data_IF_656231290784
#
_entry.id   IF_656231290784
#
_cell.length_a   1.000
_cell.length_b   1.000
_cell.length_c   1.000
_cell.angle_alpha   90.00
_cell.angle_beta   90.00
_cell.angle_gamma   90.00
#
_symmetry.space_group_name_H-M   'P 1'
#
loop_
_entity.id
_entity.type
_entity.pdbx_description
1 polymer ?
#
# COMPACT_ATOMS: atom_id res chain seq x y z
N UNK A 1 -13.85 -3.95 -11.96
CA UNK A 1 -13.96 -4.34 -10.50
C UNK A 1 -12.62 -3.83 -9.61
N UNK A 2 -13.12 -2.64 -8.75
CA UNK A 2 -11.97 -2.49 -8.00
C UNK A 2 -11.99 -2.07 -6.70
N UNK A 3 -11.07 -2.63 -5.70
CA UNK A 3 -11.02 -2.56 -4.55
C UNK A 3 -10.23 -1.32 -4.40
N UNK A 4 -10.78 -0.79 -3.25
CA UNK A 4 -10.16 0.45 -2.36
C UNK A 4 -9.98 0.44 -1.13
N UNK A 5 -8.25 0.47 -0.87
CA UNK A 5 -7.72 0.36 0.61
C UNK A 5 -7.45 1.72 1.13
N UNK A 6 -7.94 1.97 2.32
CA UNK A 6 -8.04 3.02 2.85
C UNK A 6 -6.74 3.07 3.55
N UNK A 7 -5.87 4.08 3.82
CA UNK A 7 -4.59 4.27 4.68
C UNK A 7 -4.38 3.41 5.66
N UNK A 8 -5.25 3.33 6.54
CA UNK A 8 -5.05 2.22 8.10
C UNK A 8 -4.96 0.48 7.34
N UNK A 9 -5.67 0.32 6.08
CA UNK A 9 -5.75 -0.68 5.58
C UNK A 9 -4.18 -1.18 4.68
N UNK A 10 -3.48 -0.07 3.62
CA UNK A 10 -2.84 -0.22 3.75
C UNK A 10 -1.60 -0.61 4.85
N UNK A 11 -1.33 0.35 6.11
CA UNK A 11 -0.64 -0.37 6.95
C UNK A 11 -0.60 -1.73 7.85
N UNK A 12 -2.18 -2.14 7.79
CA UNK A 12 -2.01 -3.12 7.94
C UNK A 12 -1.47 -4.68 7.04
N UNK A 13 -1.49 -4.53 5.99
CA UNK A 13 -1.14 -4.88 5.11
C UNK A 13 0.40 -5.41 5.27
N UNK A 14 1.06 -3.90 5.21
CA UNK A 14 2.35 -3.65 5.43
C UNK A 14 2.85 -5.06 6.79
N UNK A 15 2.14 -4.58 8.07
CA UNK A 15 2.21 -5.54 9.14
C UNK A 15 2.51 -6.55 8.96
N UNK A 16 1.02 -6.83 8.03
CA UNK A 16 1.02 -8.38 8.16
C UNK A 16 1.79 -9.39 7.27
N UNK A 17 2.78 -8.30 6.53
CA UNK A 17 4.23 -8.91 5.83
C UNK A 17 4.98 -9.12 6.32
N UNK A 18 5.66 -8.11 7.46
CA UNK A 18 6.24 -8.83 8.39
C UNK A 18 5.89 -9.74 9.18
N UNK A 19 4.72 -9.93 9.60
CA UNK A 19 4.24 -11.15 10.45
C UNK A 19 4.68 -12.27 9.75
N UNK A 20 4.39 -12.39 8.59
CA UNK A 20 4.23 -13.77 8.05
C UNK A 20 6.17 -13.62 7.75
N UNK A 21 7.13 -12.71 8.01
CA UNK A 21 8.31 -12.94 7.93
C UNK A 21 8.70 -13.46 9.17
N UNK A 22 7.86 -13.44 10.39
CA UNK A 22 8.39 -13.71 11.65
C UNK A 22 9.16 -12.68 12.51
N UNK A 23 9.06 -11.57 12.07
CA UNK A 23 9.68 -10.26 12.89
C UNK A 23 8.50 -9.20 13.11
N UNK A 24 8.58 -9.15 14.32
CA UNK A 24 7.87 -8.28 15.43
C UNK A 24 8.33 -6.72 14.67
N UNK A 25 7.17 -5.50 14.79
CA UNK A 25 7.34 -4.33 14.40
C UNK A 25 6.81 -4.04 15.28
N UNK A 26 7.30 -2.53 15.79
CA UNK A 26 6.50 -1.87 16.90
C UNK A 26 5.72 -0.59 16.41
N UNK A 27 5.91 -0.28 14.97
CA UNK A 27 4.73 0.81 14.60
C UNK A 27 5.31 0.92 12.42
N UNK A 28 4.24 1.28 11.99
CA UNK A 28 3.83 1.64 10.64
C UNK A 28 3.47 2.45 10.09
N UNK A 29 4.34 3.68 9.43
CA UNK A 29 3.59 4.69 8.81
C UNK A 29 3.17 4.27 7.63
N UNK A 30 2.19 4.77 7.15
CA UNK A 30 2.13 5.03 5.42
C UNK A 30 1.89 6.94 5.50
N UNK A 31 2.69 7.35 3.97
CA UNK A 31 2.58 8.93 4.81
C UNK A 31 3.52 9.11 2.78
N UNK A 32 3.38 10.29 2.34
CA UNK A 32 3.71 10.74 1.31
C UNK A 32 4.73 11.51 1.24
N UNK A 33 5.43 11.57 -0.08
CA UNK A 33 6.73 12.54 -0.52
C UNK A 33 6.43 12.64 -1.59
N UNK A 34 7.59 14.09 -2.06
CA UNK A 34 7.36 14.26 -3.43
C UNK A 34 8.41 14.63 -3.98
N UNK A 35 8.82 14.87 -5.14
CA UNK A 35 9.92 15.78 -5.58
C UNK A 35 9.20 16.50 -6.36
N UNK A 36 10.14 18.05 -6.64
CA UNK A 36 9.82 18.56 -7.50
C UNK A 36 10.39 18.99 -8.90
N UNK A 37 9.38 19.01 -9.90
CA UNK A 37 10.00 18.93 -10.96
C UNK A 37 9.92 20.34 -11.52
N UNK A 38 10.44 20.03 -12.87
CA UNK A 38 10.46 21.36 -13.79
C UNK A 38 9.14 22.13 -13.65
N UNK A 39 9.53 23.00 -13.59
CA UNK A 39 8.31 24.04 -13.36
C UNK A 39 7.46 24.13 -12.31
N UNK A 40 8.08 23.48 -11.18
CA UNK A 40 7.71 24.12 -9.58
C UNK A 40 6.22 22.60 -9.24
N UNK A 41 6.66 22.08 -10.41
CA UNK A 41 5.25 20.88 -10.66
C UNK A 41 5.72 19.43 -9.41
N UNK A 42 4.91 19.09 -8.57
CA UNK A 42 5.18 18.18 -7.89
C UNK A 42 4.55 16.86 -8.16
N UNK A 43 5.53 15.93 -8.07
CA UNK A 43 4.93 14.38 -8.15
C UNK A 43 5.13 13.72 -6.58
N UNK A 44 3.76 13.34 -6.64
CA UNK A 44 3.49 12.86 -5.02
C UNK A 44 3.47 11.44 -5.07
N UNK A 45 4.47 10.97 -3.98
CA UNK A 45 4.37 9.38 -3.95
C UNK A 45 4.33 8.75 -2.62
N UNK A 46 3.86 7.62 -2.41
CA UNK A 46 3.17 6.97 -1.41
C UNK A 46 4.59 6.23 -0.84
N UNK A 47 4.91 6.04 0.45
CA UNK A 47 6.24 5.99 1.54
C UNK A 47 5.30 4.94 2.48
N UNK A 48 6.29 4.23 2.72
CA UNK A 48 5.75 3.41 4.30
C UNK A 48 7.24 3.48 5.28
N UNK A 49 6.99 3.37 6.58
CA UNK A 49 7.88 3.50 7.11
C UNK A 49 7.58 2.30 8.15
N UNK A 50 8.59 1.54 8.48
CA UNK A 50 8.36 0.57 9.33
C UNK A 50 9.42 0.73 10.59
N UNK A 51 9.06 0.80 11.60
CA UNK A 51 10.07 0.85 12.97
C UNK A 51 9.54 -0.31 13.74
N UNK A 52 10.84 -0.65 14.55
CA UNK A 52 10.90 -1.80 15.13
C UNK A 52 12.26 -1.49 16.49
N UNK A 53 11.96 -1.66 17.72
CA UNK A 53 12.64 -1.67 19.03
C UNK A 53 13.74 -2.95 19.19
N UNK A 54 15.08 -2.73 18.64
CA UNK A 54 15.88 -4.36 19.13
C UNK A 54 16.71 -3.55 20.80
N UNK A 55 16.96 -4.49 21.84
CA UNK A 55 17.12 -4.73 22.79
C UNK A 55 18.53 -5.61 22.74
N UNK A 56 19.91 -4.78 22.41
CA UNK A 56 20.94 -5.77 22.69
C UNK A 56 21.68 -5.02 23.90
N UNK A 57 22.16 -6.05 24.80
CA UNK A 57 23.02 -5.58 26.04
C UNK A 57 22.69 -4.73 26.99
N UNK A 58 20.96 -5.54 26.99
CA UNK A 58 20.12 -4.01 27.83
C UNK A 58 20.02 -2.95 27.51
N UNK A 59 20.44 -2.41 26.31
CA UNK A 59 20.23 -1.43 25.35
C UNK A 59 19.33 -1.19 24.41
N UNK A 60 18.52 -0.44 23.76
CA UNK A 60 17.31 -0.05 23.12
C UNK A 60 18.17 0.74 21.92
N UNK A 61 17.82 -0.05 21.06
CA UNK A 61 18.00 0.44 19.58
C UNK A 61 16.57 0.57 18.70
N UNK A 62 16.59 1.51 18.01
CA UNK A 62 15.94 1.92 17.18
C UNK A 62 16.13 1.75 15.85
N UNK A 63 15.17 1.11 15.17
CA UNK A 63 15.80 0.50 13.62
C UNK A 63 14.43 0.80 13.04
N UNK A 64 14.71 1.29 11.88
CA UNK A 64 14.00 1.84 10.71
C UNK A 64 14.04 1.56 9.30
N UNK A 65 12.97 1.15 8.63
CA UNK A 65 13.00 0.52 7.22
C UNK A 65 12.21 1.39 6.43
N UNK A 66 12.45 1.86 5.10
CA UNK A 66 11.23 2.68 4.57
C UNK A 66 11.26 2.01 3.25
N UNK A 67 9.77 2.27 3.20
CA UNK A 67 9.49 1.25 1.46
C UNK A 67 9.19 2.35 1.04
N UNK A 68 9.33 2.24 -0.47
CA UNK A 68 9.01 3.43 -1.73
C UNK A 68 7.76 2.78 -2.70
N UNK A 69 6.80 3.00 -2.85
CA UNK A 69 5.87 3.34 -3.48
C UNK A 69 5.63 1.56 -4.27
N UNK A 70 6.54 1.23 -5.10
CA UNK A 70 6.70 0.31 -5.91
C UNK A 70 6.95 -1.38 -4.86
N UNK A 71 7.53 -0.97 -3.57
CA UNK A 71 7.70 -1.90 -2.93
C UNK A 71 6.02 -2.08 -2.13
N UNK A 72 5.73 -1.11 -1.45
CA UNK A 72 3.93 -1.22 -0.96
C UNK A 72 2.85 -2.10 -2.14
N UNK A 73 3.43 -1.70 -3.87
CA UNK A 73 2.32 -2.38 -4.52
C UNK A 73 3.07 -3.97 -4.45
N UNK A 74 3.74 -4.18 -4.58
CA UNK A 74 4.78 -5.58 -4.08
C UNK A 74 3.75 -6.19 -3.30
N UNK A 75 4.03 -5.66 -2.26
CA UNK A 75 3.11 -6.54 -0.68
C UNK A 75 1.73 -6.40 -0.87
N UNK A 76 1.00 -5.11 -1.63
CA UNK A 76 -0.76 -5.31 -1.64
C UNK A 76 -0.57 -6.60 -2.61
N UNK A 77 -0.09 -6.34 -3.78
CA UNK A 77 0.26 -8.01 -5.23
C UNK A 77 -0.01 -9.36 -4.34
N UNK A 78 1.07 -9.46 -3.11
CA UNK A 78 1.77 -10.59 -3.23
C UNK A 78 0.24 -11.00 -1.79
N UNK A 79 -0.08 -10.01 -1.16
CA UNK A 79 -1.20 -10.84 -0.24
C UNK A 79 -2.46 -11.22 -1.27
N UNK A 80 -2.82 -9.91 -2.03
CA UNK A 80 -3.95 -10.85 -2.89
C UNK A 80 -4.23 -11.86 -3.67
N UNK A 81 -2.58 -11.94 -4.29
CA UNK A 81 -2.12 -12.98 -4.82
C UNK A 81 -2.20 -14.72 -4.16
N UNK A 82 -2.50 -14.78 -2.72
CA UNK A 82 -2.43 -15.56 -1.92
C UNK A 82 -3.86 -16.16 -1.83
N UNK A 83 -4.51 -14.67 -2.19
CA UNK A 83 -6.01 -15.34 -1.73
C UNK A 83 -6.46 -15.61 -3.54
N UNK A 84 -5.10 -15.54 -4.56
CA UNK A 84 -5.49 -16.06 -5.84
C UNK A 84 -6.88 -14.89 -6.50
N UNK A 85 -6.52 -13.60 -6.35
CA UNK A 85 -7.26 -12.52 -6.72
C UNK A 85 -6.19 -11.99 -8.05
N UNK A 86 -6.04 -12.20 -8.93
CA UNK A 86 -5.19 -11.04 -9.89
C UNK A 86 -5.71 -9.63 -9.76
N UNK A 87 -4.84 -9.17 -9.70
CA UNK A 87 -4.60 -7.49 -9.81
C UNK A 87 -4.04 -6.80 -10.98
N UNK A 88 -4.63 -6.21 -12.11
CA UNK A 88 -4.18 -5.44 -13.12
C UNK A 88 -3.55 -4.36 -12.73
N UNK A 89 -3.74 -3.90 -11.73
CA UNK A 89 -3.14 -2.30 -11.41
C UNK A 89 -3.35 -1.57 -10.30
N UNK A 90 -2.13 -0.90 -9.73
CA UNK A 90 -2.67 -0.34 -8.84
C UNK A 90 -2.51 1.33 -8.81
N UNK A 91 -3.13 2.27 -8.44
CA UNK A 91 -2.74 3.78 -8.43
C UNK A 91 -3.50 3.95 -7.10
N UNK A 92 -2.50 5.13 -6.39
CA UNK A 92 -2.30 5.63 -5.13
C UNK A 92 -3.24 6.87 -5.91
N UNK A 93 -3.98 7.51 -4.66
CA UNK A 93 -4.38 8.45 -4.59
C UNK A 93 -4.19 9.44 -3.46
N UNK A 94 -3.96 10.23 -3.61
CA UNK A 94 -3.12 11.60 -2.48
C UNK A 94 -4.10 12.19 -2.18
N UNK A 95 -4.83 12.20 -1.09
CA UNK A 95 -5.32 13.64 -0.54
C UNK A 95 -4.52 14.64 0.54
N UNK A 96 -3.99 15.51 -0.37
CA UNK A 96 -3.63 16.63 1.04
C UNK A 96 -4.36 17.40 1.47
N UNK A 97 -4.16 17.65 2.47
CA UNK A 97 -5.04 18.79 3.63
C UNK A 97 -5.02 19.90 3.21
N UNK A 98 -5.69 20.81 2.85
CA UNK A 98 -5.78 21.96 2.91
C UNK A 98 -5.77 22.73 3.63
N UNK A 99 -6.13 22.25 4.68
CA UNK A 99 -6.00 23.10 6.33
C UNK A 99 -6.28 22.16 7.28
N UNK A 100 -5.47 22.76 8.46
CA UNK A 100 -5.66 21.87 9.41
C UNK A 100 -6.97 20.97 10.25
N UNK A 101 -8.11 21.22 9.78
CA UNK A 101 -9.14 20.50 9.87
C UNK A 101 -9.25 19.58 8.78
N UNK A 102 -8.99 19.43 7.72
CA UNK A 102 -9.03 18.08 6.73
C UNK A 102 -7.95 17.46 7.22
N UNK A 103 -8.23 15.52 6.81
CA UNK A 103 -7.30 14.68 7.34
C UNK A 103 -6.34 14.42 5.88
N UNK A 104 -5.48 14.09 6.34
CA UNK A 104 -4.62 13.17 4.87
C UNK A 104 -4.91 12.21 4.74
N UNK A 105 -5.85 12.05 3.58
CA UNK A 105 -6.03 10.77 2.76
C UNK A 105 -5.21 9.80 1.89
N UNK A 106 -4.73 8.94 2.20
CA UNK A 106 -3.75 7.70 0.86
C UNK A 106 -4.65 6.55 0.75
N UNK A 107 -4.97 6.29 -0.62
CA UNK A 107 -5.73 5.66 -1.18
C UNK A 107 -5.49 4.28 -1.71
N UNK A 108 -5.45 3.67 -1.71
CA UNK A 108 -4.69 2.28 -2.89
C UNK A 108 -6.18 1.67 -3.50
N UNK A 109 -6.14 2.31 -5.20
CA UNK A 109 -7.02 2.00 -6.16
C UNK A 109 -6.39 0.87 -6.59
N UNK A 110 -7.24 -0.32 -6.46
CA UNK A 110 -6.60 -1.90 -6.76
C UNK A 110 -7.63 -2.51 -8.37
N UNK A 111 -7.23 -2.44 -9.32
CA UNK A 111 -7.78 -2.93 -10.30
C UNK A 111 -7.70 -4.12 -10.95
N UNK A 112 -8.79 -4.89 -10.49
CA UNK A 112 -8.66 -6.28 -10.91
C UNK A 112 -8.54 -6.52 -12.36
N UNK A 113 -7.93 -7.63 -12.62
CA UNK A 113 -8.07 -8.21 -14.16
C UNK A 113 -9.50 -9.05 -13.96
N UNK A 114 -10.49 -8.75 -14.76
CA UNK A 114 -11.63 -9.50 -15.27
C UNK A 114 -11.50 -10.09 -16.35
N UNK A 115 -11.69 -11.59 -15.38
CA UNK A 115 -11.96 -12.33 -16.05
C UNK A 115 -12.95 -12.58 -16.51
N UNK A 116 -13.48 -12.79 -18.38
CA UNK A 116 -14.29 -12.55 -18.83
C UNK A 116 -15.28 -14.36 -19.08
N UNK A 117 -15.34 -13.80 -19.10
CA UNK A 117 -15.91 -14.22 -19.21
C UNK A 117 -16.70 -14.84 -19.00
N UNK A 118 -16.09 -14.52 -18.93
CA UNK A 118 -16.50 -14.74 -19.26
C UNK A 118 -16.66 -15.18 -19.26
N UNK A 119 -17.04 -14.61 -19.44
CA UNK A 119 -17.60 -14.87 -19.56
C UNK A 119 -17.97 -14.41 -19.68
N UNK A 120 -18.47 -14.12 -19.43
CA UNK A 120 -18.56 -14.61 -19.46
C UNK A 120 -19.36 -14.24 -19.29
N UNK A 121 -19.76 -13.92 -19.39
CA UNK A 121 -20.24 -14.68 -19.31
C UNK A 121 -20.54 -14.26 -19.46
N UNK A 122 -21.01 -14.21 -20.31
CA UNK A 122 -21.00 -14.84 -19.84
C UNK A 122 -21.48 -15.18 -20.04
N UNK A 123 -21.69 -14.26 -20.55
CA UNK A 123 -22.00 -15.01 -20.56
C UNK A 123 -22.29 -15.64 -20.61
N UNK A 124 -22.37 -15.32 -21.15
CA UNK A 124 -22.67 -15.98 -21.47
C UNK A 124 -23.21 -15.66 -21.04
N UNK A 125 -23.37 -15.50 -21.73
CA UNK A 125 -23.02 -16.77 -21.79
C UNK A 125 -23.47 -16.51 -22.40
N UNK A 126 -23.63 -16.58 -22.55
CA UNK A 126 -23.51 -17.42 -22.58
C UNK A 126 -23.04 -17.41 -22.83
N UNK A 127 -23.19 -16.67 -23.37
CA UNK A 127 -22.78 -17.70 -23.61
C UNK A 127 -22.82 -17.76 -23.38
#
# INVERSE_FOLDING_TARGET
>A
MKIILARHEIKNLIKKYYDNLGVKIDEVIVDYDYDEEFYGNRNYKVIGVVKRYIVVDNQRYYAQEEFDQNQIKEIIIEYFKAAKVEIQNIVFDIHIPYDQRDILEINANIYLTETVRGRHYENDKKF
#
